data_IF_013515061422
#
_entry.id   IF_013515061422
#
_cell.length_a   1.000
_cell.length_b   1.000
_cell.length_c   1.000
_cell.angle_alpha   90.00
_cell.angle_beta   90.00
_cell.angle_gamma   90.00
#
_symmetry.space_group_name_H-M   'P 1'
#
loop_
_entity.id
_entity.type
_entity.pdbx_description
1 polymer ?
#
# COMPACT_ATOMS: atom_id res chain seq x y z
N UNK A 1 5.95 -12.07 15.92
CA UNK A 1 6.73 -11.93 15.26
C UNK A 1 8.21 -12.00 14.93
N UNK A 2 8.80 -12.81 15.03
CA UNK A 2 10.76 -12.75 14.80
C UNK A 2 10.53 -11.88 13.76
N UNK A 3 11.70 -10.82 13.61
CA UNK A 3 12.31 -9.93 11.71
C UNK A 3 13.33 -11.10 11.60
N UNK A 4 13.27 -12.19 11.92
CA UNK A 4 14.16 -13.24 10.96
C UNK A 4 13.43 -13.49 10.03
N UNK A 5 12.03 -13.65 9.83
CA UNK A 5 11.46 -14.41 9.52
C UNK A 5 10.46 -13.80 7.81
N UNK A 6 11.34 -12.03 7.56
CA UNK A 6 11.02 -11.90 6.20
C UNK A 6 11.58 -12.08 5.34
N UNK A 7 11.16 -12.91 3.97
CA UNK A 7 11.88 -13.01 3.05
C UNK A 7 11.56 -11.53 2.21
N UNK A 8 12.25 -11.59 0.68
CA UNK A 8 12.57 -10.35 0.14
C UNK A 8 10.98 -10.97 -0.47
N UNK A 9 10.30 -10.17 -1.82
CA UNK A 9 8.96 -10.34 -2.55
C UNK A 9 9.45 -10.66 -3.13
N UNK A 10 8.58 -11.54 -3.85
CA UNK A 10 8.81 -12.71 -4.74
C UNK A 10 8.16 -11.74 -5.98
N UNK A 11 9.21 -12.43 -7.11
CA UNK A 11 9.07 -12.20 -8.56
C UNK A 11 7.57 -12.15 -9.62
N UNK A 12 6.38 -10.91 -9.16
CA UNK A 12 5.37 -11.18 -9.37
C UNK A 12 5.30 -10.06 -10.79
N UNK A 13 6.14 -10.63 -11.40
CA UNK A 13 5.76 -9.85 -12.90
C UNK A 13 5.19 -8.37 -13.01
N UNK A 14 4.47 -8.02 -13.89
CA UNK A 14 4.10 -6.63 -13.92
C UNK A 14 3.28 -6.00 -13.96
N UNK A 15 2.05 -6.91 -13.36
CA UNK A 15 0.71 -6.99 -12.96
C UNK A 15 0.63 -6.53 -11.44
N UNK A 16 1.95 -6.76 -10.53
CA UNK A 16 1.46 -5.70 -9.44
C UNK A 16 3.13 -4.99 -9.22
N UNK A 17 2.57 -3.76 -8.53
CA UNK A 17 3.36 -2.76 -8.36
C UNK A 17 4.01 -3.22 -7.17
N UNK A 18 5.40 -3.69 -7.26
CA UNK A 18 6.07 -3.84 -5.44
C UNK A 18 6.68 -2.60 -5.13
N UNK A 19 6.55 -1.70 -5.55
CA UNK A 19 7.07 -0.35 -4.80
C UNK A 19 6.64 -0.21 -3.24
N UNK A 20 5.38 -1.13 -2.89
CA UNK A 20 4.72 -0.66 -1.64
C UNK A 20 4.89 -2.23 -0.96
N UNK A 21 5.27 -2.91 -1.74
CA UNK A 21 5.61 -4.28 -0.56
C UNK A 21 6.92 -4.37 -0.32
N UNK A 22 6.53 -4.59 1.26
CA UNK A 22 8.06 -4.83 2.01
C UNK A 22 9.07 -5.88 2.07
N UNK A 23 7.87 -7.06 1.91
CA UNK A 23 8.41 -8.42 1.54
C UNK A 23 7.43 -9.25 2.28
N UNK A 24 7.60 -10.56 2.46
CA UNK A 24 6.93 -11.78 2.64
C UNK A 24 6.85 -12.20 4.25
N UNK A 25 6.11 -12.32 5.54
CA UNK A 25 6.66 -13.61 6.42
C UNK A 25 5.57 -14.80 6.13
N UNK A 26 6.62 -15.21 6.95
CA UNK A 26 6.06 -17.02 6.79
C UNK A 26 5.58 -17.09 8.37
N UNK A 27 4.55 -17.55 8.18
CA UNK A 27 4.09 -18.60 9.69
C UNK A 27 3.20 -19.45 9.63
N UNK A 28 3.73 -20.87 10.10
CA UNK A 28 3.82 -22.11 9.80
C UNK A 28 3.73 -22.63 8.48
N UNK A 29 2.31 -22.81 7.35
CA UNK A 29 2.27 -23.23 6.08
C UNK A 29 1.52 -21.17 5.72
N UNK A 30 1.32 -20.34 6.31
CA UNK A 30 0.76 -18.87 5.66
C UNK A 30 1.73 -18.50 5.54
N UNK A 31 1.27 -18.06 4.14
CA UNK A 31 2.41 -16.87 3.66
C UNK A 31 1.63 -15.22 4.02
N UNK A 32 2.14 -14.40 4.21
CA UNK A 32 2.20 -13.38 5.04
C UNK A 32 2.40 -12.37 3.77
N UNK A 33 1.88 -11.43 3.09
CA UNK A 33 2.79 -10.25 2.43
C UNK A 33 2.50 -8.77 3.33
N UNK A 34 3.58 -8.64 3.37
CA UNK A 34 4.01 -7.28 4.19
C UNK A 34 3.66 -5.59 3.09
N UNK A 35 2.87 -4.64 3.70
CA UNK A 35 2.65 -3.77 2.89
C UNK A 35 3.09 -2.70 3.54
N UNK A 36 3.74 -1.86 2.90
CA UNK A 36 3.87 -0.25 3.01
C UNK A 36 2.59 0.39 2.85
N UNK A 37 1.92 1.25 3.90
CA UNK A 37 0.45 1.58 3.43
C UNK A 37 0.55 2.94 2.99
N UNK A 38 2.13 3.34 3.55
CA UNK A 38 2.43 5.34 3.33
C UNK A 38 2.49 4.74 1.31
N UNK A 39 2.58 3.83 0.67
CA UNK A 39 3.09 4.11 -0.90
C UNK A 39 1.78 2.99 -0.92
N UNK A 40 0.98 2.50 -0.97
CA UNK A 40 -0.39 1.55 -1.38
C UNK A 40 -1.49 2.48 -2.13
N UNK A 41 -1.52 3.66 -2.14
CA UNK A 41 -1.75 4.92 -3.08
C UNK A 41 -1.22 5.08 -3.94
N UNK A 42 -1.93 4.81 -5.33
CA UNK A 42 -0.75 5.46 -6.51
C UNK A 42 -1.46 7.12 -6.49
N UNK A 43 -0.10 7.83 -7.39
CA UNK A 43 -0.75 9.32 -6.84
C UNK A 43 -2.29 10.21 -7.86
N UNK A 44 -2.30 8.95 -8.69
CA UNK A 44 -3.36 9.50 -9.04
C UNK A 44 -5.00 9.27 -8.22
N UNK A 45 -4.93 8.38 -7.11
CA UNK A 45 -5.49 8.03 -5.97
C UNK A 45 -5.62 9.02 -5.10
N UNK A 46 -3.96 9.43 -4.98
CA UNK A 46 -4.37 10.75 -3.67
C UNK A 46 -4.03 11.75 -4.48
N UNK A 47 -4.54 11.81 -5.73
CA UNK A 47 -4.85 13.29 -6.35
C UNK A 47 -6.84 13.40 -6.42
N UNK A 48 -7.22 12.54 -6.61
CA UNK A 48 -8.91 11.81 -6.10
C UNK A 48 -8.90 12.24 -4.74
N UNK A 49 -8.39 11.85 -3.91
CA UNK A 49 -8.51 12.21 -2.58
C UNK A 49 -8.18 13.64 -2.56
N UNK A 50 -7.50 14.00 -2.73
CA UNK A 50 -7.32 16.09 -2.79
C UNK A 50 -8.37 16.73 -3.09
N UNK A 51 -8.47 15.57 -4.62
CA UNK A 51 -9.88 16.97 -5.00
C UNK A 51 -11.26 16.56 -3.86
N UNK A 52 -11.41 15.72 -3.18
CA UNK A 52 -12.55 15.13 -2.61
C UNK A 52 -12.46 16.28 -1.48
N UNK A 53 -11.19 16.35 -1.27
CA UNK A 53 -11.29 16.92 0.89
C UNK A 53 -11.37 18.73 -0.28
N UNK A 54 -10.98 19.46 -1.41
CA UNK A 54 -10.86 20.46 -1.54
C UNK A 54 -12.36 20.68 -1.86
N UNK A 55 -13.22 19.88 -2.64
CA UNK A 55 -14.31 20.39 -2.56
C UNK A 55 -15.47 19.97 -1.08
N UNK A 56 -15.04 19.68 -0.46
CA UNK A 56 -15.73 19.33 1.27
C UNK A 56 -15.22 21.25 1.61
N UNK A 57 -14.14 21.46 1.64
CA UNK A 57 -14.08 22.75 2.32
C UNK A 57 -15.16 23.89 1.74
N UNK A 58 -15.73 23.94 0.13
CA UNK A 58 -16.15 24.77 -0.91
C UNK A 58 -17.78 24.81 -0.14
N UNK A 59 -18.14 23.48 0.79
CA UNK A 59 -19.69 22.96 0.92
C UNK A 59 -19.71 23.80 1.97
N UNK A 60 -18.60 23.94 3.11
CA UNK A 60 -18.73 24.19 4.16
C UNK A 60 -18.92 26.14 4.26
N UNK A 61 -17.88 26.53 3.89
CA UNK A 61 -18.01 27.86 3.59
C UNK A 61 -19.12 28.64 2.94
N UNK A 62 -20.45 28.08 2.50
CA UNK A 62 -21.81 28.87 1.99
C UNK A 62 -22.44 28.15 3.37
#
# INVERSE_FOLDING_TARGET
>A
MDAGQIEPPPNMGTAIRKDFIVGMGRSDEVFIIILDINKVFSSQELANVLDAVENEQAAIAL
#
